data_IF_442393424277
#
_entry.id   IF_442393424277
#
_cell.length_a   1.000
_cell.length_b   1.000
_cell.length_c   1.000
_cell.angle_alpha   90.00
_cell.angle_beta   90.00
_cell.angle_gamma   90.00
#
_symmetry.space_group_name_H-M   'P 1'
#
loop_
_entity.id
_entity.type
_entity.pdbx_description
1 polymer ?
#
# COMPACT_ATOMS: atom_id res chain seq x y z
N UNK A 1 12.10 14.44 3.17
CA UNK A 1 12.73 13.34 2.20
C UNK A 1 12.34 13.25 0.57
N UNK A 2 13.97 13.87 -0.20
CA UNK A 2 14.34 14.39 -1.38
C UNK A 2 14.91 13.43 -2.14
N UNK A 3 14.08 13.57 -3.24
CA UNK A 3 14.50 12.24 -4.38
C UNK A 3 15.78 12.55 -4.94
N UNK A 4 16.84 11.87 -4.65
CA UNK A 4 18.30 12.00 -5.06
C UNK A 4 18.40 10.43 -6.24
N UNK A 5 18.18 11.17 -7.63
CA UNK A 5 18.05 10.19 -8.56
C UNK A 5 16.87 9.38 -8.77
N UNK A 6 16.01 9.73 -8.35
CA UNK A 6 14.73 9.58 -9.16
C UNK A 6 14.40 7.73 -8.08
N UNK A 7 15.20 7.15 -7.57
CA UNK A 7 14.89 6.22 -6.43
C UNK A 7 13.91 6.96 -4.70
N UNK A 8 13.26 6.46 -4.78
CA UNK A 8 12.69 7.10 -3.08
C UNK A 8 13.38 6.96 -2.13
N UNK A 9 13.71 5.64 -2.17
CA UNK A 9 14.16 4.50 -1.07
C UNK A 9 15.58 3.65 -1.14
N UNK A 10 16.17 4.06 -0.09
CA UNK A 10 17.31 2.83 0.07
C UNK A 10 16.57 1.98 0.59
N UNK A 11 17.28 0.25 0.61
CA UNK A 11 16.88 -0.19 1.58
C UNK A 11 16.61 -0.20 3.13
N UNK A 12 17.32 0.42 3.49
CA UNK A 12 17.25 0.95 5.60
C UNK A 12 15.77 1.69 5.21
N UNK A 13 15.56 2.43 4.33
CA UNK A 13 14.33 4.04 4.25
C UNK A 13 12.99 2.89 3.85
N UNK A 14 13.04 1.80 2.96
CA UNK A 14 11.70 1.44 2.72
C UNK A 14 11.89 0.44 4.00
N UNK A 15 12.75 -0.48 4.52
CA UNK A 15 11.93 -1.31 5.91
C UNK A 15 11.93 0.27 6.71
N UNK A 16 12.57 0.58 7.13
CA UNK A 16 11.90 1.60 8.20
C UNK A 16 10.44 2.39 7.88
N UNK A 17 10.02 2.56 6.66
CA UNK A 17 8.63 2.76 6.35
C UNK A 17 7.70 1.90 6.34
N UNK A 18 7.76 0.22 6.21
CA UNK A 18 7.29 -0.87 6.28
C UNK A 18 7.08 -1.06 7.27
N UNK A 19 8.13 -1.19 8.33
CA UNK A 19 8.29 -1.63 9.61
C UNK A 19 7.18 -1.17 10.73
N UNK A 20 6.82 -1.91 12.10
CA UNK A 20 5.99 -1.46 12.76
C UNK A 20 6.97 -0.87 14.07
N UNK A 21 6.36 0.40 13.69
CA UNK A 21 7.44 1.04 15.11
C UNK A 21 6.92 0.50 16.49
N UNK A 22 6.01 -0.63 17.02
CA UNK A 22 5.84 -0.95 17.90
C UNK A 22 5.11 -2.34 17.61
N UNK A 23 4.72 -3.32 18.44
CA UNK A 23 3.73 -4.62 18.00
C UNK A 23 2.21 -4.17 18.30
N UNK A 24 2.02 -2.91 18.58
CA UNK A 24 0.56 -2.86 18.34
C UNK A 24 -0.55 -2.13 17.33
N UNK A 25 0.45 -1.29 16.21
CA UNK A 25 -0.12 -1.09 15.36
C UNK A 25 0.35 -1.34 14.08
N UNK A 26 -0.34 -2.08 13.17
CA UNK A 26 -0.12 -2.43 11.44
C UNK A 26 0.15 -1.29 11.28
N UNK A 27 0.70 -0.21 11.25
CA UNK A 27 1.18 1.10 10.47
C UNK A 27 2.34 1.35 10.83
N UNK A 28 3.03 2.21 9.52
CA UNK A 28 4.03 2.91 9.59
C UNK A 28 4.19 4.19 8.26
N UNK A 29 5.17 4.77 9.17
CA UNK A 29 5.24 6.30 8.10
C UNK A 29 4.29 6.36 7.13
N UNK A 30 3.37 6.37 7.49
CA UNK A 30 1.44 6.96 6.47
C UNK A 30 1.43 5.53 5.69
N UNK A 31 2.10 4.36 6.39
CA UNK A 31 1.73 3.14 5.14
C UNK A 31 0.74 2.13 6.39
N UNK A 32 -0.26 1.37 5.90
CA UNK A 32 -0.80 0.08 6.77
C UNK A 32 0.36 -0.93 6.35
N UNK A 33 0.60 -1.66 7.13
CA UNK A 33 2.05 -2.87 6.97
C UNK A 33 1.44 -3.85 7.45
N UNK A 34 2.29 -5.10 6.79
CA UNK A 34 1.46 -6.20 6.69
C UNK A 34 2.97 -7.38 6.52
N UNK A 35 3.50 -8.42 7.15
CA UNK A 35 4.74 -9.22 7.18
C UNK A 35 5.37 -9.20 5.45
N UNK A 36 4.45 -9.59 4.83
CA UNK A 36 4.47 -9.68 3.14
C UNK A 36 4.35 -8.38 1.84
N UNK A 37 3.47 -7.31 2.54
CA UNK A 37 2.92 -6.29 1.94
C UNK A 37 3.13 -4.76 2.93
N UNK A 38 2.98 -3.91 2.31
CA UNK A 38 2.31 -3.00 2.75
C UNK A 38 1.45 -2.14 1.46
N UNK A 39 0.55 -1.35 2.00
CA UNK A 39 -0.57 -0.14 1.31
C UNK A 39 -1.12 0.82 2.24
N UNK A 40 -1.72 1.69 1.29
CA UNK A 40 -2.45 2.73 1.96
C UNK A 40 -3.31 2.87 1.28
N UNK A 41 -5.03 3.16 1.50
CA UNK A 41 -6.11 3.94 1.03
C UNK A 41 -6.36 5.30 1.51
N UNK A 42 -6.42 6.29 0.54
CA UNK A 42 -7.36 7.75 0.37
C UNK A 42 -8.32 7.60 0.00
N UNK A 43 -9.37 7.84 0.91
CA UNK A 43 -10.68 8.21 0.22
C UNK A 43 -11.12 9.85 0.64
N UNK A 44 -11.76 10.50 -0.52
CA UNK A 44 -12.35 11.86 -0.47
C UNK A 44 -13.50 11.69 -1.06
N UNK A 45 -14.40 12.73 -0.96
CA UNK A 45 -16.18 13.09 -1.55
C UNK A 45 -15.85 12.35 -3.11
N UNK A 46 -16.82 11.57 -3.84
CA UNK A 46 -16.08 11.60 -5.36
C UNK A 46 -15.31 10.87 -5.73
N UNK A 47 -13.92 10.45 -4.76
CA UNK A 47 -13.04 9.32 -5.31
C UNK A 47 -12.45 8.33 -4.29
N UNK A 48 -11.86 7.67 -4.68
CA UNK A 48 -11.08 6.59 -3.89
C UNK A 48 -9.81 5.87 -4.75
N UNK A 49 -8.75 6.31 -3.66
CA UNK A 49 -7.53 5.63 -4.45
C UNK A 49 -7.01 4.31 -3.46
N UNK A 50 -6.47 3.33 -4.14
CA UNK A 50 -5.89 2.46 -2.97
C UNK A 50 -3.99 2.01 -4.16
N UNK A 51 -3.52 1.58 -2.76
CA UNK A 51 -1.99 1.52 -3.26
C UNK A 51 -1.46 0.27 -2.72
N UNK A 52 -1.03 -0.57 -3.36
CA UNK A 52 -0.67 -1.72 -2.01
C UNK A 52 0.54 -2.49 -3.05
N UNK A 53 1.73 -2.80 -2.19
CA UNK A 53 3.38 -3.28 -2.88
C UNK A 53 3.31 -4.61 -2.27
N UNK A 54 4.25 -5.03 -2.92
CA UNK A 54 4.74 -6.56 -2.62
C UNK A 54 6.56 -6.42 -2.89
N UNK A 55 7.05 -5.53 -2.02
CA UNK A 55 8.53 -5.45 -2.47
C UNK A 55 9.05 -6.90 -2.88
N UNK A 56 9.31 -7.96 -2.14
CA UNK A 56 9.82 -9.24 -2.54
C UNK A 56 9.79 -9.20 -3.73
N UNK A 57 8.36 -9.70 -4.45
CA UNK A 57 8.23 -9.73 -6.05
C UNK A 57 7.90 -8.85 -6.80
N UNK A 58 8.53 -7.15 -6.29
CA UNK A 58 8.57 -6.48 -7.14
C UNK A 58 7.16 -5.90 -8.11
N UNK A 59 5.70 -6.18 -6.90
CA UNK A 59 4.64 -5.68 -7.80
C UNK A 59 4.12 -4.42 -6.89
N UNK A 60 3.53 -3.98 -7.62
CA UNK A 60 2.89 -3.15 -7.33
C UNK A 60 1.80 -2.85 -7.82
N UNK A 61 0.03 -2.70 -7.14
CA UNK A 61 -0.77 -2.33 -7.49
C UNK A 61 -1.74 -1.28 -6.81
N UNK A 62 -2.21 -0.49 -8.06
CA UNK A 62 -2.73 0.73 -7.90
C UNK A 62 -4.44 0.93 -8.59
N UNK A 63 -4.87 1.01 -7.71
CA UNK A 63 -6.60 1.38 -7.95
C UNK A 63 -6.98 2.78 -7.86
N UNK A 64 -7.64 3.10 -8.81
CA UNK A 64 -8.78 4.34 -9.00
C UNK A 64 -10.10 4.45 -8.91
N UNK A 65 -10.78 4.42 -8.32
CA UNK A 65 -12.30 4.94 -8.80
C UNK A 65 -12.68 6.13 -8.76
N UNK A 66 -13.42 6.74 -10.11
CA UNK A 66 -14.45 8.39 -9.68
C UNK A 66 -15.49 8.46 -8.69
N UNK A 67 -15.77 7.47 -7.77
CA UNK A 67 -16.52 7.28 -6.68
C UNK A 67 -15.83 7.03 -5.53
N UNK A 68 -16.71 7.67 -4.20
CA UNK A 68 -15.98 6.78 -2.56
C UNK A 68 -16.21 5.54 -2.33
N UNK A 69 -17.49 4.90 -3.36
CA UNK A 69 -17.91 3.66 -2.99
C UNK A 69 -18.38 3.49 -1.48
N UNK A 70 -19.11 2.53 -2.00
CA UNK A 70 -19.53 1.41 -0.54
C UNK A 70 -18.93 0.70 -0.34
N UNK A 71 -19.11 -0.19 0.92
CA UNK A 71 -18.88 -1.23 1.38
C UNK A 71 -18.16 -2.60 0.12
N UNK A 72 -19.58 -2.40 -1.06
CA UNK A 72 -19.39 -3.72 -1.85
C UNK A 72 -17.97 -3.36 -2.83
N UNK A 73 -17.88 -2.03 -2.73
CA UNK A 73 -16.68 -1.67 -3.85
C UNK A 73 -15.39 -0.90 -3.03
N UNK A 74 -14.86 -2.35 -2.57
CA UNK A 74 -13.67 -1.56 -1.56
C UNK A 74 -12.53 -2.24 -2.38
N UNK A 75 -11.75 -1.09 -2.84
CA UNK A 75 -10.67 -1.56 -3.60
C UNK A 75 -9.63 -2.02 -2.54
N UNK A 76 -9.53 -2.13 -1.49
CA UNK A 76 -8.63 -2.57 -0.63
C UNK A 76 -9.19 -4.42 -0.62
N UNK A 77 -9.99 -4.60 -0.74
CA UNK A 77 -10.62 -6.06 -1.13
C UNK A 77 -9.99 -6.06 -2.45
N UNK A 78 -10.00 -5.74 -3.39
CA UNK A 78 -10.04 -5.83 -4.49
C UNK A 78 -8.64 -6.15 -5.06
N UNK A 79 -7.48 -4.95 -4.46
CA UNK A 79 -5.89 -4.99 -4.46
C UNK A 79 -5.51 -6.11 -4.10
N UNK A 80 -5.99 -6.99 -2.92
CA UNK A 80 -5.50 -8.19 -1.71
C UNK A 80 -6.01 -9.10 -2.97
N UNK A 81 -7.27 -9.24 -3.80
CA UNK A 81 -7.25 -10.28 -4.37
C UNK A 81 -6.50 -10.70 -5.51
N UNK A 82 -6.39 -9.07 -6.31
CA UNK A 82 -5.48 -9.21 -7.52
C UNK A 82 -4.57 -9.62 -7.16
N UNK A 83 -3.58 -9.22 -5.75
CA UNK A 83 -2.42 -9.50 -4.96
C UNK A 83 -2.18 -11.29 -4.67
N UNK A 84 -3.08 -11.71 -4.16
CA UNK A 84 -3.29 -13.41 -4.44
C UNK A 84 -3.62 -14.36 -5.59
N UNK A 85 -3.80 -13.48 -6.57
CA UNK A 85 -3.55 -14.12 -7.78
C UNK A 85 -1.76 -13.82 -8.58
N UNK A 86 -1.54 -12.82 -8.07
CA UNK A 86 -0.15 -12.52 -8.80
C UNK A 86 0.90 -13.26 -7.62
N UNK A 87 1.01 -13.32 -6.24
CA UNK A 87 1.60 -13.61 -5.35
C UNK A 87 2.05 -15.14 -5.61
N UNK A 88 1.00 -15.81 -5.76
CA UNK A 88 1.07 -17.38 -6.15
C UNK A 88 2.80 -18.14 -6.49
#
# INVERSE_FOLDING_TARGET
MKLINGEILSSTNLTAMTTDPDNEEEYAYGWNTNPNDFFKQGDIDGARAHIRCYPNKKIVIALLCNTRGDSEHNLGVLSREIGDLLVK
#
